data_IF_282138365290
#
_entry.id   IF_282138365290
#
_cell.length_a   1.000
_cell.length_b   1.000
_cell.length_c   1.000
_cell.angle_alpha   90.00
_cell.angle_beta   90.00
_cell.angle_gamma   90.00
#
_symmetry.space_group_name_H-M   'P 1'
#
loop_
_entity.id
_entity.type
_entity.pdbx_description
1 polymer ?
#
# COMPACT_ATOMS: atom_id res chain seq x y z
N UNK A 1 -7.90 28.24 20.13
CA UNK A 1 -6.94 28.00 20.03
C UNK A 1 -7.21 26.50 19.43
N UNK A 2 -6.52 25.96 18.62
CA UNK A 2 -6.70 24.70 18.22
C UNK A 2 -4.99 23.74 17.81
N UNK A 3 -5.02 22.50 18.38
CA UNK A 3 -4.18 21.48 18.57
C UNK A 3 -4.40 20.81 17.50
N UNK A 4 -3.00 19.86 16.73
CA UNK A 4 -2.84 18.54 15.92
C UNK A 4 -2.22 18.22 16.29
N UNK A 5 -2.33 16.84 16.14
CA UNK A 5 -1.67 15.49 16.18
C UNK A 5 -1.34 14.75 15.71
N UNK A 6 -1.45 15.25 13.93
CA UNK A 6 -1.64 14.27 13.05
C UNK A 6 -0.41 12.95 12.85
N UNK A 7 0.73 13.60 13.16
CA UNK A 7 1.67 12.14 13.71
C UNK A 7 1.83 10.94 14.37
N UNK A 8 1.03 11.40 15.54
CA UNK A 8 0.95 10.41 16.80
C UNK A 8 -0.47 9.71 16.05
N UNK A 9 -1.52 9.74 15.60
CA UNK A 9 -2.51 8.93 14.81
C UNK A 9 -1.85 8.85 13.38
N UNK A 10 -0.97 8.75 12.65
CA UNK A 10 -0.48 8.45 11.67
C UNK A 10 0.64 6.96 12.54
N UNK A 11 1.49 7.59 13.18
CA UNK A 11 2.00 6.54 14.23
C UNK A 11 1.28 5.03 14.49
N UNK A 12 0.01 5.60 15.35
CA UNK A 12 -0.46 4.44 15.99
C UNK A 12 -1.28 3.55 14.79
N UNK A 13 -1.80 3.85 13.60
CA UNK A 13 -1.61 3.21 12.28
C UNK A 13 -1.15 2.01 11.97
N UNK A 14 0.60 3.15 11.96
CA UNK A 14 1.56 1.92 11.83
C UNK A 14 1.94 0.82 12.42
N UNK A 15 1.41 0.70 13.92
CA UNK A 15 1.69 0.12 14.82
C UNK A 15 0.61 -0.97 14.39
N UNK A 16 -0.96 -0.52 14.38
CA UNK A 16 -2.01 -1.60 13.89
C UNK A 16 -1.34 -1.93 12.52
N UNK A 17 -0.52 -1.56 11.50
CA UNK A 17 -0.32 -2.29 10.30
C UNK A 17 0.61 -3.52 11.21
N UNK A 18 1.63 -3.03 11.97
CA UNK A 18 2.63 -4.15 12.18
C UNK A 18 1.74 -5.38 13.16
N UNK A 19 1.60 -5.10 14.05
CA UNK A 19 0.48 -5.87 15.29
C UNK A 19 -0.88 -6.55 14.63
N UNK A 20 -1.25 -6.31 13.15
CA UNK A 20 -2.24 -7.07 12.61
C UNK A 20 -3.93 -7.36 13.17
N UNK A 21 -3.55 -6.94 14.70
CA UNK A 21 -5.21 -7.14 15.35
C UNK A 21 -6.18 -6.61 14.95
N UNK A 22 -7.25 -7.60 14.76
CA UNK A 22 -8.46 -7.47 14.34
C UNK A 22 -8.34 -7.03 12.86
N UNK A 23 -7.68 -7.73 12.05
CA UNK A 23 -7.67 -7.98 10.57
C UNK A 23 -8.76 -8.83 10.36
N UNK A 24 -9.27 -7.97 8.91
CA UNK A 24 -10.60 -8.51 8.67
C UNK A 24 -10.47 -8.59 7.18
N UNK A 25 -8.90 -8.61 6.59
CA UNK A 25 -8.73 -8.93 5.48
C UNK A 25 -7.29 -9.88 4.79
N UNK A 26 -7.47 -10.80 4.25
CA UNK A 26 -6.36 -11.27 3.82
C UNK A 26 -6.00 -11.31 2.37
N UNK A 27 -4.49 -11.24 2.55
CA UNK A 27 -4.31 -10.64 0.98
C UNK A 27 -2.98 -12.05 0.66
N UNK A 28 -2.86 -12.60 -0.58
CA UNK A 28 -2.24 -13.57 -0.66
C UNK A 28 -0.99 -12.73 -2.11
N UNK A 29 -0.26 -12.12 -1.66
CA UNK A 29 0.68 -11.74 -2.69
C UNK A 29 2.10 -12.46 -3.50
N UNK A 30 2.52 -12.52 -4.37
CA UNK A 30 3.46 -13.14 -5.15
C UNK A 30 2.87 -14.64 -5.33
N UNK A 31 3.72 -14.98 -5.71
CA UNK A 31 3.53 -17.03 -6.84
C UNK A 31 4.20 -18.14 -6.07
N UNK A 32 4.39 -19.24 -6.46
CA UNK A 32 5.17 -19.99 -5.78
C UNK A 32 6.04 -19.93 -4.53
N UNK A 33 7.15 -20.56 -4.34
CA UNK A 33 7.71 -20.10 -3.62
C UNK A 33 7.80 -18.64 -2.30
N UNK A 34 7.31 -17.60 -3.36
CA UNK A 34 7.24 -16.21 -3.28
C UNK A 34 5.79 -15.61 -2.66
N UNK A 35 4.87 -16.78 -2.78
CA UNK A 35 3.32 -16.27 -1.61
C UNK A 35 3.91 -15.63 0.17
N UNK A 36 3.08 -14.76 -0.13
CA UNK A 36 3.13 -14.96 1.45
C UNK A 36 1.39 -13.89 1.72
N UNK A 37 0.95 -14.62 3.02
CA UNK A 37 -0.10 -13.92 3.38
C UNK A 37 -0.10 -12.57 3.92
N UNK A 38 -1.00 -11.49 3.98
CA UNK A 38 -0.57 -10.16 4.60
C UNK A 38 -2.23 -10.16 4.91
N UNK A 39 -1.70 -9.45 6.19
CA UNK A 39 -3.12 -9.35 6.80
C UNK A 39 -3.15 -7.95 6.91
N UNK A 40 -4.58 -7.62 6.68
CA UNK A 40 -5.02 -5.68 6.88
C UNK A 40 -6.64 -5.34 7.09
N UNK A 41 -6.94 -4.73 7.13
CA UNK A 41 -8.39 -3.63 7.87
C UNK A 41 -8.71 -3.36 6.57
N UNK A 42 -10.23 -3.55 6.39
CA UNK A 42 -10.98 -3.26 5.62
C UNK A 42 -11.29 -2.03 5.26
N UNK A 43 -11.93 -1.16 6.37
CA UNK A 43 -12.22 -0.05 6.90
C UNK A 43 -10.91 1.04 5.91
N UNK A 44 -9.49 0.53 6.66
CA UNK A 44 -8.22 1.32 6.32
C UNK A 44 -8.00 1.43 4.88
N UNK A 45 -7.97 0.26 4.08
CA UNK A 45 -7.92 0.33 2.76
C UNK A 45 -9.15 1.31 2.11
N UNK A 46 -10.17 0.64 2.28
CA UNK A 46 -12.09 1.61 1.48
C UNK A 46 -11.97 2.89 2.31
N UNK A 47 -10.89 3.34 3.39
CA UNK A 47 -11.09 5.28 3.57
C UNK A 47 -9.77 5.41 2.47
N UNK A 48 -8.54 4.87 2.40
CA UNK A 48 -7.74 5.36 1.73
C UNK A 48 -7.86 4.99 0.26
N UNK A 49 -8.31 4.11 -0.71
CA UNK A 49 -8.43 3.60 -1.75
C UNK A 49 -9.53 3.30 -2.47
N UNK A 50 -9.96 4.36 -3.58
CA UNK A 50 -11.25 3.71 -4.30
C UNK A 50 -10.83 2.55 -4.78
N UNK A 51 -9.89 1.88 -5.35
CA UNK A 51 -10.21 0.35 -5.82
C UNK A 51 -10.62 -0.35 -4.67
N UNK A 52 -10.05 -0.27 -3.12
CA UNK A 52 -10.38 -1.02 -2.09
C UNK A 52 -11.74 -0.68 -1.55
N UNK A 53 -12.24 0.38 -1.65
CA UNK A 53 -13.63 0.82 -1.52
C UNK A 53 -15.14 0.12 -2.43
N UNK A 54 -14.58 0.52 -3.69
CA UNK A 54 -15.81 -0.32 -4.73
C UNK A 54 -15.52 -1.50 -4.33
N UNK A 55 -14.40 -1.92 -5.04
CA UNK A 55 -14.30 -3.47 -4.96
C UNK A 55 -15.11 -4.46 -3.37
N UNK A 56 -14.35 -3.60 -2.29
CA UNK A 56 -15.04 -4.80 -0.92
C UNK A 56 -16.95 -4.20 -1.33
N UNK A 57 -17.41 -2.91 -1.53
CA UNK A 57 -19.10 -2.40 -1.51
C UNK A 57 -19.99 -3.53 -2.35
N UNK A 58 -19.08 -3.58 -3.54
CA UNK A 58 -19.60 -4.61 -4.72
C UNK A 58 -19.97 -5.67 -4.16
N UNK A 59 -19.76 -6.63 -3.03
CA UNK A 59 -18.88 -7.69 -2.86
C UNK A 59 -18.46 -8.63 -3.83
N UNK A 60 -17.31 -7.91 -4.83
CA UNK A 60 -16.34 -8.38 -5.80
C UNK A 60 -15.14 -9.45 -5.47
N UNK A 61 -15.58 -9.47 -3.76
CA UNK A 61 -14.03 -10.11 -3.15
C UNK A 61 -14.82 -11.12 -2.49
N UNK A 62 -14.44 -12.89 -2.49
CA UNK A 62 -14.70 -13.64 -1.43
C UNK A 62 -14.76 -13.29 -0.43
N UNK A 63 -15.55 -13.84 0.64
CA UNK A 63 -15.23 -13.47 1.88
C UNK A 63 -15.28 -15.12 2.30
N UNK A 64 -14.26 -15.78 3.09
CA UNK A 64 -14.33 -17.09 3.80
C UNK A 64 -13.48 -16.80 5.28
N UNK A 65 -15.02 -17.42 6.04
CA UNK A 65 -15.08 -17.05 7.62
C UNK A 65 -14.86 -15.49 8.04
N UNK A 66 -15.91 -14.93 7.29
CA UNK A 66 -15.92 -13.81 7.89
C UNK A 66 -15.11 -12.39 7.58
N UNK A 67 -14.13 -13.09 6.38
CA UNK A 67 -12.92 -12.27 6.06
C UNK A 67 -12.72 -12.01 4.40
N UNK A 68 -12.01 -11.16 4.03
CA UNK A 68 -12.13 -10.73 2.46
C UNK A 68 -10.82 -11.09 2.52
N UNK A 69 -10.88 -11.90 0.78
CA UNK A 69 -9.70 -12.90 0.41
C UNK A 69 -9.15 -11.88 -0.72
N UNK A 70 -8.55 -11.51 -0.81
CA UNK A 70 -7.68 -11.26 -1.91
C UNK A 70 -6.09 -11.65 -2.27
N UNK A 71 -6.52 -11.77 -4.05
CA UNK A 71 -5.54 -12.38 -4.23
C UNK A 71 -4.97 -11.86 -5.37
N UNK A 72 -3.18 -11.13 -5.67
CA UNK A 72 -2.87 -10.62 -6.31
C UNK A 72 -1.32 -11.54 -6.41
N UNK A 73 -1.55 -12.43 -7.39
CA UNK A 73 0.01 -13.19 -7.75
C UNK A 73 0.94 -12.50 -8.55
N UNK A 74 0.36 -11.76 -9.52
CA UNK A 74 1.16 -10.49 -9.97
C UNK A 74 1.93 -9.49 -9.28
N UNK A 75 2.24 -9.50 -7.87
CA UNK A 75 2.22 -8.48 -7.35
C UNK A 75 3.37 -8.81 -6.13
N UNK A 76 4.26 -8.58 -5.90
CA UNK A 76 5.46 -9.73 -4.97
C UNK A 76 4.90 -8.80 -3.86
N UNK A 77 4.98 -9.77 -2.55
CA UNK A 77 4.80 -9.36 -1.57
C UNK A 77 5.19 -8.18 -0.67
N UNK A 78 6.83 -7.98 -1.05
CA UNK A 78 7.03 -6.73 -0.18
C UNK A 78 7.00 -5.37 -1.33
N UNK A 79 6.42 -5.22 -2.21
CA UNK A 79 5.81 -4.00 -2.76
C UNK A 79 4.71 -3.92 -2.47
N UNK A 80 3.83 -4.88 -2.46
CA UNK A 80 2.42 -4.74 -1.63
C UNK A 80 2.49 -4.72 -0.46
N UNK A 81 3.44 -4.79 0.47
CA UNK A 81 3.22 -4.20 2.36
C UNK A 81 4.09 -2.77 2.18
N UNK A 82 5.05 -2.59 1.69
CA UNK A 82 5.36 -0.66 0.79
C UNK A 82 4.15 -0.28 0.90
N UNK A 83 2.68 -0.25 -0.31
CA UNK A 83 1.81 0.38 -0.90
C UNK A 83 0.84 0.12 0.56
N UNK A 84 0.37 -1.51 1.22
CA UNK A 84 -0.48 -1.18 3.05
C UNK A 84 0.72 -0.07 3.87
N UNK A 85 1.79 0.35 4.05
CA UNK A 85 2.26 0.77 4.85
C UNK A 85 2.55 1.98 4.50
N UNK A 86 2.24 2.81 3.62
CA UNK A 86 1.86 4.00 2.91
C UNK A 86 0.28 3.93 2.96
N UNK A 87 -0.28 3.49 3.01
CA UNK A 87 -1.72 3.58 3.14
C UNK A 87 -2.22 3.64 4.53
N UNK A 88 -1.77 3.14 5.06
CA UNK A 88 -2.00 3.06 6.84
C UNK A 88 -1.27 4.30 7.81
N UNK A 89 -0.08 4.76 6.86
CA UNK A 89 0.42 5.69 7.59
C UNK A 89 1.10 7.19 6.47
N UNK A 90 0.97 6.99 5.76
CA UNK A 90 1.33 7.98 4.78
C UNK A 90 2.89 7.82 4.67
N UNK A 91 3.59 6.60 5.34
CA UNK A 91 5.29 6.60 5.41
C UNK A 91 5.67 5.89 4.18
N UNK A 92 6.68 6.23 3.16
CA UNK A 92 7.43 5.12 2.55
C UNK A 92 8.67 5.76 2.44
N UNK A 93 9.82 4.50 2.42
CA UNK A 93 11.03 4.67 1.88
C UNK A 93 11.07 3.69 0.46
N UNK A 94 11.44 4.73 -0.56
CA UNK A 94 11.69 4.57 -1.96
C UNK A 94 13.38 4.10 -1.45
N UNK A 95 14.30 4.84 -0.79
CA UNK A 95 15.63 4.83 -1.27
C UNK A 95 16.17 3.63 -1.84
N UNK A 96 15.75 1.95 -1.95
CA UNK A 96 16.74 1.32 -2.38
C UNK A 96 15.90 0.42 -3.71
N UNK A 97 14.43 1.20 -4.02
CA UNK A 97 13.76 0.36 -5.13
C UNK A 97 15.02 0.98 -6.01
N UNK A 98 15.42 -0.15 -7.22
CA UNK A 98 15.57 -0.14 -8.57
C UNK A 98 14.67 0.34 -9.82
N UNK A 99 15.23 1.10 -11.13
CA UNK A 99 13.96 1.49 -11.59
C UNK A 99 12.65 0.73 -12.26
N UNK A 100 13.57 -0.46 -12.22
CA UNK A 100 12.28 -1.62 -12.44
C UNK A 100 11.37 -2.16 -11.69
N UNK A 101 11.67 -1.30 -10.10
CA UNK A 101 10.68 -2.37 -8.83
C UNK A 101 10.22 -1.01 -8.95
N UNK A 102 10.57 0.48 -8.79
CA UNK A 102 10.04 1.69 -8.86
C UNK A 102 8.56 1.48 -9.72
N UNK A 103 8.44 0.97 -11.25
CA UNK A 103 7.52 1.07 -12.43
C UNK A 103 6.42 0.20 -11.96
N UNK A 104 7.08 -0.75 -11.21
CA UNK A 104 6.44 -2.10 -10.37
C UNK A 104 5.57 -1.35 -9.63
N UNK A 105 5.69 -0.51 -8.45
CA UNK A 105 5.62 0.41 -7.60
C UNK A 105 4.18 1.17 -7.78
N UNK A 106 4.73 1.84 -9.18
CA UNK A 106 4.07 2.76 -9.78
C UNK A 106 2.68 2.63 -10.22
N UNK A 107 3.11 0.95 -10.63
CA UNK A 107 1.48 0.58 -11.84
C UNK A 107 0.70 -0.54 -10.72
N UNK A 108 1.24 -1.13 -9.56
CA UNK A 108 0.43 -1.52 -8.42
C UNK A 108 -0.30 -0.16 -7.75
N UNK A 109 -0.06 0.94 -7.34
CA UNK A 109 -0.31 2.28 -6.66
C UNK A 109 -1.26 2.98 -7.92
N UNK A 110 -1.29 2.81 -9.26
CA UNK A 110 -2.24 3.27 -9.95
C UNK A 110 -3.25 2.12 -9.94
N UNK A 111 -3.03 1.00 -9.96
CA UNK A 111 -4.58 -0.43 -9.88
C UNK A 111 -5.04 0.27 -8.52
N UNK A 112 -4.59 0.21 -7.87
CA UNK A 112 -4.90 0.50 -6.36
C UNK A 112 -5.41 1.74 -6.17
N UNK A 113 -5.27 2.64 -7.16
CA UNK A 113 -5.87 3.87 -7.06
C UNK A 113 -5.39 4.17 -5.66
N UNK A 114 -4.34 5.01 -5.79
CA UNK A 114 -3.41 5.06 -4.45
C UNK A 114 -2.92 6.67 -5.19
N UNK A 115 -3.24 7.87 -5.49
CA UNK A 115 -2.73 8.87 -6.30
C UNK A 115 -2.15 9.52 -5.66
N UNK A 116 -1.55 9.48 -4.43
CA UNK A 116 -0.62 10.70 -3.19
C UNK A 116 0.92 9.81 -3.45
N UNK A 117 0.58 8.20 -3.31
CA UNK A 117 1.76 7.00 -3.75
C UNK A 117 2.74 7.46 -5.34
N UNK A 118 1.92 7.63 -6.11
CA UNK A 118 2.27 7.57 -7.49
C UNK A 118 3.05 9.26 -7.37
N UNK A 119 2.40 10.39 -7.28
CA UNK A 119 3.08 11.26 -6.89
C UNK A 119 4.26 11.31 -5.90
N UNK A 120 4.45 10.80 -5.02
CA UNK A 120 5.21 10.27 -4.27
C UNK A 120 7.14 9.62 -5.54
N UNK A 121 6.20 8.55 -5.82
CA UNK A 121 7.30 7.82 -6.79
C UNK A 121 7.37 9.04 -8.04
N UNK A 122 6.69 9.47 -8.64
CA UNK A 122 7.01 10.37 -9.78
C UNK A 122 8.36 11.92 -9.34
N UNK A 123 7.88 12.47 -8.09
CA UNK A 123 9.08 13.27 -7.01
C UNK A 123 10.18 12.72 -7.32
N UNK A 124 10.11 11.65 -6.86
CA UNK A 124 11.81 10.65 -6.71
C UNK A 124 12.39 10.42 -8.27
N UNK A 125 11.95 10.39 -8.86
CA UNK A 125 12.11 10.09 -10.01
C UNK A 125 12.55 11.65 -11.11
N UNK A 126 12.33 12.64 -10.64
CA UNK A 126 12.55 13.96 -11.30
C UNK A 126 13.61 13.94 -10.78
N UNK A 127 13.85 14.40 -9.18
CA UNK A 127 14.59 14.50 -8.35
C UNK A 127 16.49 13.99 -8.97
N UNK A 128 15.76 12.64 -9.56
CA UNK A 128 17.03 11.72 -9.92
C UNK A 128 17.29 12.03 -11.42
N UNK A 129 16.32 12.62 -12.64
CA UNK A 129 17.08 13.69 -14.08
C UNK A 129 17.48 14.72 -13.33
N UNK A 130 16.94 15.26 -12.46
CA UNK A 130 17.58 17.02 -12.29
C UNK A 130 19.14 16.70 -11.91
N UNK A 131 19.55 16.03 -10.66
CA UNK A 131 20.66 15.58 -10.79
C UNK A 131 21.90 15.12 -11.62
N UNK A 132 21.18 14.51 -12.80
CA UNK A 132 22.02 14.09 -13.92
C UNK A 132 22.35 15.37 -14.58
N UNK A 133 21.41 16.19 -14.58
CA UNK A 133 21.58 16.59 -15.66
C UNK A 133 22.48 18.13 -15.00
N UNK A 134 22.62 18.40 -14.10
CA UNK A 134 23.30 19.71 -13.22
C UNK A 134 24.46 18.97 -12.87
N UNK A 135 25.33 18.03 -13.39
CA UNK A 135 26.73 17.91 -13.39
C UNK A 135 27.04 17.67 -14.80
#
# INVERSE_FOLDING_TARGET
MSFEYSQEISNDYEKLFENKKGYDVIIYAGENENLKEIHAHSLILRTRSQYFNTTFCNNLVKKENGKFIFKKPNISSNLFEIILRFIYCGKIDLKNLQGPEMLKLSMVADELNVPTLIFCIQKKSYGYFSNILSK
#
